data_IF_130902614199
#
_entry.id   IF_130902614199
#
_cell.length_a   1.000
_cell.length_b   1.000
_cell.length_c   1.000
_cell.angle_alpha   90.00
_cell.angle_beta   90.00
_cell.angle_gamma   90.00
#
_symmetry.space_group_name_H-M   'P 1'
#
loop_
_entity.id
_entity.type
_entity.pdbx_description
1 polymer ?
#
# COMPACT_ATOMS: atom_id res chain seq x y z
N UNK A 1 11.81 -41.15 6.24
CA UNK A 1 11.64 -40.05 6.70
C UNK A 1 11.90 -39.73 8.14
N UNK A 2 12.85 -38.81 8.51
CA UNK A 2 12.53 -38.05 10.06
C UNK A 2 12.35 -36.62 10.02
N UNK A 3 12.02 -36.31 10.67
CA UNK A 3 11.54 -34.64 11.14
C UNK A 3 13.05 -33.69 10.67
N UNK A 4 14.49 -34.73 11.15
CA UNK A 4 15.93 -34.30 10.66
C UNK A 4 15.64 -34.11 9.42
N UNK A 5 15.66 -34.60 8.17
CA UNK A 5 15.20 -34.81 6.85
C UNK A 5 14.35 -33.46 6.31
N UNK A 6 13.70 -32.57 7.39
CA UNK A 6 13.76 -31.37 6.89
C UNK A 6 13.65 -30.11 7.55
N UNK A 7 13.78 -28.89 6.72
CA UNK A 7 14.52 -27.50 7.16
C UNK A 7 12.48 -26.85 7.26
N UNK A 8 12.43 -25.92 8.18
CA UNK A 8 11.51 -25.24 8.91
C UNK A 8 11.52 -24.10 8.28
N UNK A 9 10.64 -23.64 7.36
CA UNK A 9 10.60 -22.12 6.84
C UNK A 9 9.59 -21.34 6.62
N UNK A 10 8.96 -20.87 7.65
CA UNK A 10 7.99 -19.92 7.61
C UNK A 10 8.44 -18.53 7.01
N UNK A 11 7.41 -18.24 6.44
CA UNK A 11 7.04 -16.55 5.60
C UNK A 11 5.55 -15.96 6.73
N UNK A 12 5.58 -14.56 6.74
CA UNK A 12 4.50 -14.19 7.01
C UNK A 12 4.42 -13.11 6.22
N UNK A 13 3.19 -12.90 5.82
CA UNK A 13 2.65 -11.38 5.04
C UNK A 13 1.68 -10.83 5.94
N UNK A 14 1.86 -9.49 6.24
CA UNK A 14 0.74 -8.72 6.58
C UNK A 14 0.98 -7.24 5.63
N UNK A 15 -0.52 -7.44 5.62
CA UNK A 15 -1.31 -5.92 4.63
C UNK A 15 -1.87 -5.09 5.87
N UNK A 16 -1.59 -4.11 5.83
CA UNK A 16 -2.48 -2.90 6.49
C UNK A 16 -2.37 -1.37 5.65
N UNK A 17 -3.96 -1.10 5.38
CA UNK A 17 -4.50 -0.13 4.80
C UNK A 17 -4.50 1.12 5.49
N UNK A 18 -3.95 2.69 4.85
CA UNK A 18 -3.74 3.38 5.50
C UNK A 18 -4.57 4.22 5.60
N UNK A 19 -5.46 5.11 6.10
CA UNK A 19 -5.98 5.88 6.62
C UNK A 19 -6.05 6.99 5.85
N UNK A 20 -5.64 6.86 4.90
CA UNK A 20 -5.80 8.53 3.56
C UNK A 20 -7.02 9.25 3.25
N UNK A 21 -7.02 10.15 2.73
CA UNK A 21 -8.04 10.58 2.34
C UNK A 21 -7.93 10.55 0.41
N UNK A 22 -6.92 10.30 0.08
CA UNK A 22 -6.45 10.07 -1.03
C UNK A 22 -5.63 8.95 -1.49
N UNK A 23 -5.78 8.33 -2.78
CA UNK A 23 -4.89 6.90 -3.17
C UNK A 23 -3.60 7.25 -2.96
N UNK A 24 -2.28 6.61 -3.60
CA UNK A 24 -0.61 7.18 -2.55
C UNK A 24 -0.24 7.91 -4.02
N UNK A 25 -1.09 7.72 -5.64
CA UNK A 25 -0.25 8.39 -6.31
C UNK A 25 -1.31 9.48 -7.17
N UNK A 26 -2.84 9.01 -6.74
CA UNK A 26 -3.34 10.13 -7.40
C UNK A 26 -4.01 11.24 -6.47
N UNK A 27 -5.24 12.08 -6.70
CA UNK A 27 -5.97 12.61 -5.85
C UNK A 27 -7.27 12.00 -5.81
N UNK A 28 -7.50 10.92 -6.19
CA UNK A 28 -8.76 10.04 -6.20
C UNK A 28 -9.28 9.37 -4.73
N UNK A 29 -10.46 9.77 -4.29
CA UNK A 29 -10.40 9.87 -2.91
C UNK A 29 -10.53 8.23 -3.03
N UNK A 30 -10.66 6.84 -1.23
CA UNK A 30 -10.23 6.48 -0.71
C UNK A 30 -11.43 6.18 -0.24
N UNK A 31 -13.04 6.13 -0.23
CA UNK A 31 -13.72 5.72 0.77
C UNK A 31 -13.88 4.47 -0.15
N UNK A 32 -14.74 3.68 0.49
CA UNK A 32 -15.14 2.55 0.66
C UNK A 32 -16.98 2.71 0.37
N UNK A 33 -17.48 2.04 -1.34
CA UNK A 33 -18.65 1.68 -1.38
C UNK A 33 -19.14 2.67 -2.06
N UNK A 34 -17.92 3.72 -2.76
CA UNK A 34 -18.32 4.34 -4.40
C UNK A 34 -19.02 3.30 -5.12
N UNK A 35 -19.68 4.13 -6.28
CA UNK A 35 -19.92 3.99 -7.47
C UNK A 35 -18.68 2.92 -8.29
N UNK A 36 -18.96 2.28 -9.17
CA UNK A 36 -18.06 1.05 -9.68
C UNK A 36 -17.49 2.35 -10.63
N UNK A 37 -16.24 1.91 -10.66
CA UNK A 37 -15.40 2.90 -11.28
C UNK A 37 -15.37 4.89 -11.78
N UNK A 38 -15.59 5.00 -10.63
CA UNK A 38 -15.93 6.31 -10.23
C UNK A 38 -14.53 6.87 -9.48
N UNK A 39 -14.13 6.03 -8.81
CA UNK A 39 -12.50 6.09 -8.15
C UNK A 39 -11.38 6.33 -8.66
N UNK A 40 -11.39 6.93 -9.96
CA UNK A 40 -10.51 6.47 -11.09
C UNK A 40 -10.12 7.94 -11.74
N UNK A 41 -9.09 8.22 -11.98
CA UNK A 41 -8.63 9.50 -13.19
C UNK A 41 -7.16 9.06 -14.07
N UNK A 42 -6.71 9.73 -14.77
CA UNK A 42 -5.85 9.40 -15.88
C UNK A 42 -4.47 9.19 -15.09
N UNK A 43 -4.63 9.62 -14.29
CA UNK A 43 -3.28 9.23 -13.56
C UNK A 43 -3.20 7.57 -12.81
N UNK A 44 -4.43 7.04 -12.01
CA UNK A 44 -4.31 5.88 -11.35
C UNK A 44 -4.57 4.63 -12.75
N UNK A 45 -5.41 5.13 -13.69
CA UNK A 45 -5.74 4.40 -15.00
C UNK A 45 -4.05 4.60 -15.99
N UNK A 46 -3.16 4.90 -15.74
CA UNK A 46 -2.02 5.05 -16.00
C UNK A 46 -2.27 5.30 -17.84
N UNK A 47 -2.81 6.03 -18.11
CA UNK A 47 -2.91 6.70 -19.37
C UNK A 47 -1.43 7.70 -19.59
N UNK A 48 -1.79 7.53 -21.27
CA UNK A 48 -0.27 8.14 -21.98
C UNK A 48 -0.19 9.03 -21.15
N UNK A 49 1.35 10.10 -20.97
CA UNK A 49 1.42 11.02 -20.31
C UNK A 49 1.13 11.82 -19.20
N UNK A 50 0.58 10.60 -18.68
CA UNK A 50 0.26 11.04 -16.92
C UNK A 50 1.33 10.85 -16.20
N UNK A 51 1.94 11.65 -15.18
CA UNK A 51 2.62 11.10 -14.20
C UNK A 51 2.08 10.71 -12.78
N UNK A 52 2.38 10.08 -11.71
CA UNK A 52 2.12 9.78 -10.55
C UNK A 52 2.51 10.79 -9.84
N UNK A 53 1.37 11.64 -8.77
CA UNK A 53 1.54 12.41 -8.18
C UNK A 53 1.62 11.79 -6.20
N UNK A 54 2.67 11.98 -5.56
CA UNK A 54 2.62 11.14 -4.38
C UNK A 54 1.49 12.13 -3.27
N UNK A 55 1.22 11.01 -2.63
CA UNK A 55 0.74 11.78 -0.93
C UNK A 55 1.33 11.66 0.11
N UNK A 56 1.48 12.81 0.35
CA UNK A 56 2.61 12.38 1.72
C UNK A 56 2.39 12.45 2.85
N UNK A 57 0.85 12.07 2.99
CA UNK A 57 0.48 11.16 4.22
C UNK A 57 0.54 9.76 4.47
N UNK A 58 0.56 9.44 3.12
CA UNK A 58 1.05 7.61 2.54
C UNK A 58 2.64 7.69 3.45
N UNK A 59 3.37 8.53 3.02
CA UNK A 59 4.52 8.37 3.11
C UNK A 59 4.87 8.59 5.12
N UNK A 60 4.16 9.80 5.56
CA UNK A 60 4.22 9.61 6.80
C UNK A 60 3.77 8.46 7.78
N UNK A 61 2.47 8.19 7.05
CA UNK A 61 1.89 6.60 7.84
C UNK A 61 2.79 5.72 7.77
N UNK A 62 3.57 5.57 6.37
CA UNK A 62 5.10 4.53 6.06
C UNK A 62 6.14 4.14 7.26
N UNK A 63 5.99 5.24 7.25
CA UNK A 63 7.31 5.71 8.45
C UNK A 63 6.95 5.66 10.06
N UNK A 64 5.37 5.93 10.41
CA UNK A 64 5.31 5.96 11.67
C UNK A 64 5.16 3.88 11.24
N UNK A 65 4.08 3.32 10.42
CA UNK A 65 4.70 1.73 10.36
C UNK A 65 5.52 1.02 10.76
N UNK A 66 7.20 1.91 10.18
CA UNK A 66 8.13 0.92 10.28
C UNK A 66 8.96 1.38 11.57
N UNK A 67 8.67 2.45 12.29
CA UNK A 67 9.53 2.59 13.04
C UNK A 67 8.84 1.74 14.68
N UNK A 68 7.46 1.76 14.08
CA UNK A 68 6.08 0.80 15.35
C UNK A 68 6.85 -0.74 14.96
N UNK A 69 7.46 -1.02 14.08
CA UNK A 69 7.73 -2.28 13.75
C UNK A 69 9.44 -3.07 13.75
N UNK A 70 10.37 -1.72 14.42
CA UNK A 70 10.99 -1.46 14.86
C UNK A 70 12.56 -1.44 13.54
N UNK A 71 12.11 -1.11 12.95
CA UNK A 71 12.98 -1.04 11.16
C UNK A 71 14.06 0.23 11.02
N UNK A 72 14.58 0.01 10.40
CA UNK A 72 15.68 1.31 9.83
C UNK A 72 15.11 1.98 8.76
N UNK A 73 14.74 2.95 9.10
CA UNK A 73 14.06 4.18 8.10
C UNK A 73 15.46 5.16 7.01
#
# INVERSE_FOLDING_TARGET
>A
MSLEDYEVVIGLEVHCELSTKTKIFCSCPTEFGGEPNTHCCPICMAMPGTLPVLNEKVVEYAVKAGLATNCTI
#
